data_IF_114588772134
#
_entry.id   IF_114588772134
#
_cell.length_a   1.000
_cell.length_b   1.000
_cell.length_c   1.000
_cell.angle_alpha   90.00
_cell.angle_beta   90.00
_cell.angle_gamma   90.00
#
_symmetry.space_group_name_H-M   'P 1'
#
loop_
_entity.id
_entity.type
_entity.pdbx_description
1 polymer ?
#
# COMPACT_ATOMS: atom_id res chain seq x y z
N UNK A 1 -24.77 0.98 18.61
CA UNK A 1 -24.54 2.46 19.13
C UNK A 1 -22.98 3.17 18.10
N UNK A 2 -22.15 2.48 18.48
CA UNK A 2 -21.00 2.83 18.52
C UNK A 2 -20.90 2.84 16.90
N UNK A 3 -21.24 1.82 16.20
CA UNK A 3 -21.26 1.83 14.65
C UNK A 3 -21.86 3.02 14.10
N UNK A 4 -23.24 3.30 14.95
CA UNK A 4 -23.69 4.56 14.25
C UNK A 4 -23.17 5.85 14.23
N UNK A 5 -22.43 6.15 15.47
CA UNK A 5 -21.92 7.21 15.81
C UNK A 5 -20.72 7.45 14.55
N UNK A 6 -19.78 6.34 14.64
CA UNK A 6 -18.91 6.35 13.79
C UNK A 6 -19.10 6.74 12.87
N UNK A 7 -20.32 6.13 12.23
CA UNK A 7 -20.67 6.97 10.29
C UNK A 7 -21.44 8.18 10.21
N UNK A 8 -21.77 8.83 11.34
CA UNK A 8 -22.76 10.15 11.62
C UNK A 8 -21.06 10.96 11.54
N UNK A 9 -20.03 10.35 11.93
CA UNK A 9 -18.75 11.75 12.48
C UNK A 9 -17.88 11.24 11.18
N UNK A 10 -18.21 10.11 10.30
CA UNK A 10 -17.46 10.02 9.00
C UNK A 10 -18.15 11.06 7.88
N UNK A 11 -19.42 10.77 8.20
CA UNK A 11 -20.36 11.82 6.94
C UNK A 11 -20.33 12.99 7.27
N UNK A 12 -20.19 13.57 8.90
CA UNK A 12 -19.67 14.93 9.33
C UNK A 12 -18.87 15.58 8.95
N UNK A 13 -17.49 14.48 8.79
CA UNK A 13 -16.31 15.53 8.64
C UNK A 13 -16.20 15.55 7.22
N UNK A 14 -17.09 14.40 6.23
CA UNK A 14 -17.03 14.37 4.61
C UNK A 14 -17.80 15.86 4.55
N UNK A 15 -19.02 16.50 5.36
CA UNK A 15 -19.74 17.46 5.03
C UNK A 15 -18.98 18.44 5.12
N UNK A 16 -17.96 18.96 6.59
CA UNK A 16 -17.15 19.89 6.59
C UNK A 16 -16.25 20.00 5.51
N UNK A 17 -15.31 18.69 5.01
CA UNK A 17 -14.55 19.14 3.86
C UNK A 17 -14.78 19.66 2.60
N UNK A 18 -16.37 19.32 2.08
CA UNK A 18 -16.64 19.64 1.34
C UNK A 18 -17.20 20.70 1.34
N UNK A 19 -17.88 21.22 2.50
CA UNK A 19 -18.12 23.46 2.56
C UNK A 19 -16.62 23.87 2.63
N UNK A 20 -15.92 23.63 3.37
CA UNK A 20 -14.06 23.52 3.33
C UNK A 20 -13.73 24.71 1.93
N UNK A 21 -14.06 22.97 0.91
CA UNK A 21 -13.33 23.43 -0.45
C UNK A 21 -14.33 24.20 -1.34
N UNK A 22 -15.21 24.28 -1.04
CA UNK A 22 -16.52 24.43 -1.66
C UNK A 22 -16.46 26.17 -1.35
N UNK A 23 -16.19 26.60 -0.44
CA UNK A 23 -15.92 28.23 0.06
C UNK A 23 -14.34 28.83 -0.44
N UNK A 24 -13.74 27.65 -0.95
CA UNK A 24 -12.31 28.39 -1.69
C UNK A 24 -12.18 28.29 -2.73
N UNK A 25 -13.05 27.16 -3.55
CA UNK A 25 -13.48 27.23 -5.12
C UNK A 25 -14.56 28.89 -5.46
N UNK A 26 -14.94 29.41 -4.32
CA UNK A 26 -16.32 30.44 -4.33
C UNK A 26 -15.01 31.78 -4.03
N UNK A 27 -13.98 32.20 -4.46
CA UNK A 27 -13.20 33.08 -4.03
C UNK A 27 -12.06 32.72 -5.33
N UNK A 28 -12.82 33.76 -5.88
CA UNK A 28 -11.87 33.82 -7.45
C UNK A 28 -10.70 34.47 -7.70
N UNK A 29 -10.01 34.22 -7.74
CA UNK A 29 -8.71 34.71 -8.12
C UNK A 29 -8.32 36.54 -8.07
N UNK A 30 -8.09 36.78 -6.57
CA UNK A 30 -7.76 38.13 -6.23
C UNK A 30 -6.32 37.71 -5.84
N UNK A 31 -5.76 36.78 -5.57
CA UNK A 31 -4.94 36.01 -4.62
C UNK A 31 -3.27 35.34 -5.73
N UNK A 32 -4.13 35.56 -7.20
CA UNK A 32 -2.49 35.23 -8.21
C UNK A 32 -1.65 36.39 -8.34
N UNK A 33 -2.03 37.59 -7.66
CA UNK A 33 -0.99 38.61 -7.92
C UNK A 33 -0.28 39.18 -6.74
N UNK A 34 -0.55 37.90 -5.48
CA UNK A 34 -0.01 38.53 -3.94
C UNK A 34 0.82 37.36 -3.52
N UNK A 35 0.73 36.06 -4.55
CA UNK A 35 1.48 34.96 -4.15
C UNK A 35 3.18 34.74 -4.09
N UNK A 36 3.81 36.21 -3.98
CA UNK A 36 5.06 35.46 -4.19
C UNK A 36 5.92 35.79 -3.47
N UNK A 37 5.24 36.03 -1.80
CA UNK A 37 6.05 36.10 -0.06
C UNK A 37 5.16 35.81 0.84
N UNK A 38 4.50 34.69 0.99
CA UNK A 38 4.19 33.85 1.84
C UNK A 38 4.20 32.31 1.86
N UNK A 39 5.14 31.89 2.57
CA UNK A 39 5.38 30.28 2.67
C UNK A 39 4.34 29.41 3.30
N UNK A 40 3.58 29.99 2.97
CA UNK A 40 1.86 29.54 3.04
C UNK A 40 1.88 28.20 2.52
N UNK A 41 1.48 26.63 3.56
CA UNK A 41 0.71 25.58 2.69
C UNK A 41 -0.46 26.26 1.88
N UNK A 42 0.03 25.46 0.34
CA UNK A 42 -1.49 25.76 -0.34
C UNK A 42 -2.83 25.96 -0.05
N UNK A 43 -3.79 26.61 -0.18
CA UNK A 43 -4.58 26.41 0.21
C UNK A 43 -6.15 25.17 0.14
N UNK A 44 -5.89 24.62 -0.68
CA UNK A 44 -6.23 22.50 -1.04
C UNK A 44 -5.98 22.03 -0.54
N UNK A 45 -5.44 22.19 0.82
CA UNK A 45 -4.76 21.14 1.75
C UNK A 45 -6.02 21.04 2.83
N UNK A 46 -6.07 20.01 3.29
CA UNK A 46 -6.71 19.11 4.60
C UNK A 46 -5.88 19.34 5.93
N UNK A 47 -6.77 20.17 6.75
CA UNK A 47 -5.97 19.87 8.05
C UNK A 47 -5.70 18.29 8.28
N UNK A 48 -4.65 18.41 9.38
CA UNK A 48 -4.10 16.92 9.02
C UNK A 48 -4.93 16.36 10.29
N UNK A 49 -5.24 17.29 11.34
CA UNK A 49 -6.18 16.40 12.44
C UNK A 49 -7.33 16.32 12.06
N UNK A 50 -8.39 16.94 11.38
CA UNK A 50 -9.38 16.36 10.43
C UNK A 50 -9.08 14.79 9.39
N UNK A 51 -7.93 15.20 8.81
CA UNK A 51 -7.57 14.07 8.00
C UNK A 51 -7.66 12.58 8.73
N UNK A 52 -6.52 12.35 9.98
CA UNK A 52 -6.65 11.76 11.18
C UNK A 52 -7.85 11.20 11.37
N UNK A 53 -8.54 11.99 12.14
CA UNK A 53 -10.07 11.58 12.60
C UNK A 53 -10.70 10.87 11.60
N UNK A 54 -10.93 11.55 9.96
CA UNK A 54 -11.61 10.66 8.97
C UNK A 54 -10.86 9.50 8.24
N UNK A 55 -9.52 8.77 8.65
CA UNK A 55 -8.34 7.83 8.35
C UNK A 55 -9.47 6.69 9.43
N UNK A 56 -9.23 7.19 10.82
CA UNK A 56 -9.61 6.42 12.02
C UNK A 56 -11.30 5.36 12.05
N UNK A 57 -11.85 7.10 11.52
CA UNK A 57 -13.44 6.17 11.04
C UNK A 57 -13.62 5.44 9.71
N UNK A 58 -12.68 5.77 8.94
CA UNK A 58 -12.77 5.32 7.72
C UNK A 58 -12.44 3.52 8.00
N UNK A 59 -11.28 3.24 8.80
CA UNK A 59 -10.84 2.35 9.07
C UNK A 59 -12.13 1.56 10.41
N UNK A 60 -12.86 1.98 11.22
CA UNK A 60 -13.88 1.36 12.17
C UNK A 60 -15.10 1.14 11.01
N UNK A 61 -15.24 2.16 9.98
CA UNK A 61 -16.14 1.38 8.93
C UNK A 61 -16.04 0.62 8.37
N UNK A 62 -14.33 0.44 7.61
CA UNK A 62 -14.55 -0.79 6.72
C UNK A 62 -14.25 -1.60 7.38
N UNK A 63 -14.11 -1.86 8.85
CA UNK A 63 -14.06 -3.31 10.04
C UNK A 63 -15.14 -3.78 10.25
N UNK A 64 -16.75 -2.95 10.19
CA UNK A 64 -17.93 -3.24 10.34
C UNK A 64 -18.84 -3.31 8.69
N UNK A 65 -17.80 -2.98 7.59
CA UNK A 65 -18.39 -3.43 6.69
C UNK A 65 -19.80 -2.03 6.13
N UNK A 66 -19.52 -1.38 6.21
CA UNK A 66 -20.63 -0.28 6.11
C UNK A 66 -19.98 0.73 4.99
N UNK A 67 -19.35 1.38 4.84
CA UNK A 67 -18.65 2.33 4.15
C UNK A 67 -19.18 2.77 2.61
N UNK A 68 -19.91 1.39 2.25
CA UNK A 68 -20.58 0.92 1.04
C UNK A 68 -22.14 1.94 1.24
N UNK A 69 -22.39 2.29 2.05
CA UNK A 69 -23.48 3.06 2.66
C UNK A 69 -23.67 4.16 2.24
N UNK A 70 -22.61 4.97 2.29
CA UNK A 70 -22.39 6.08 1.90
C UNK A 70 -22.65 6.40 0.34
N UNK A 71 -23.39 7.40 0.00
CA UNK A 71 -23.93 7.95 -1.44
C UNK A 71 -22.31 7.42 -2.58
N UNK A 72 -22.36 7.26 -3.29
CA UNK A 72 -21.04 6.75 -4.08
C UNK A 72 -20.24 8.25 -4.90
N UNK A 73 -21.20 9.11 -5.21
CA UNK A 73 -21.10 10.34 -6.22
C UNK A 73 -20.24 11.04 -4.67
N UNK A 74 -20.83 11.45 -3.73
CA UNK A 74 -20.14 12.16 -2.49
C UNK A 74 -18.27 11.07 -2.07
N UNK A 75 -18.41 9.36 -2.06
CA UNK A 75 -17.24 8.58 -2.34
C UNK A 75 -15.88 9.38 -3.33
N UNK A 76 -16.72 9.65 -4.79
CA UNK A 76 -16.01 9.83 -5.71
C UNK A 76 -15.53 11.24 -5.56
N UNK A 77 -16.07 12.59 -5.03
CA UNK A 77 -15.94 13.74 -4.85
C UNK A 77 -14.17 13.87 -3.27
N UNK A 78 -14.87 13.08 -2.92
CA UNK A 78 -14.02 12.60 -1.65
C UNK A 78 -12.41 12.18 -1.72
N UNK A 79 -12.90 11.08 -3.05
CA UNK A 79 -11.63 10.58 -3.37
C UNK A 79 -10.29 11.43 -4.71
N UNK A 80 -11.29 12.43 -5.10
CA UNK A 80 -10.66 13.50 -5.68
C UNK A 80 -10.20 14.58 -4.92
N UNK A 81 -10.30 14.45 -3.87
CA UNK A 81 -9.57 15.71 -3.06
C UNK A 81 -8.81 15.14 -2.28
N UNK A 82 -8.82 14.01 -1.90
CA UNK A 82 -7.87 12.88 -1.18
C UNK A 82 -6.76 13.07 -2.43
N UNK A 83 -6.89 12.57 -3.54
CA UNK A 83 -5.67 12.43 -4.23
C UNK A 83 -5.21 14.25 -4.55
N UNK A 84 -5.64 15.08 -4.54
CA UNK A 84 -5.20 16.62 -4.82
C UNK A 84 -4.01 16.43 -3.63
N UNK A 85 -4.61 16.06 -2.09
CA UNK A 85 -3.88 15.72 -0.74
C UNK A 85 -2.75 14.71 -0.92
N UNK A 86 -2.67 14.26 -1.91
CA UNK A 86 -1.15 13.24 -2.12
C UNK A 86 -0.23 14.02 -3.50
N UNK A 87 -0.93 15.00 -3.85
CA UNK A 87 0.27 15.73 -4.76
C UNK A 87 1.60 16.58 -3.34
N UNK A 88 2.77 16.39 -4.00
CA UNK A 88 3.42 17.51 -3.27
C UNK A 88 3.97 18.78 -4.40
N UNK A 89 3.42 19.57 -4.55
CA UNK A 89 4.15 20.86 -4.79
C UNK A 89 5.12 21.16 -4.96
N UNK A 90 6.55 21.10 -5.73
CA UNK A 90 8.06 20.75 -5.05
C UNK A 90 8.59 22.41 -5.50
N UNK A 91 8.41 23.10 -3.97
CA UNK A 91 9.09 24.13 -3.04
C UNK A 91 10.43 23.80 -2.59
N UNK A 92 11.55 23.60 -3.26
CA UNK A 92 12.34 23.04 -2.40
C UNK A 92 13.26 24.44 -1.61
N UNK A 93 12.59 24.76 -0.09
CA UNK A 93 12.97 25.64 0.30
C UNK A 93 13.81 24.77 1.88
N UNK A 94 15.26 25.15 1.82
CA UNK A 94 16.24 24.27 2.68
C UNK A 94 16.48 24.90 4.85
N UNK A 95 15.37 25.04 4.67
CA UNK A 95 15.06 26.08 6.29
C UNK A 95 14.86 24.62 7.10
N UNK A 96 15.00 24.69 8.50
CA UNK A 96 15.04 23.85 9.79
C UNK A 96 13.34 23.92 10.37
N UNK A 97 12.61 24.77 10.01
CA UNK A 97 11.35 24.90 10.09
C UNK A 97 10.33 24.26 8.88
N UNK A 98 11.02 24.23 7.28
CA UNK A 98 10.93 23.52 6.38
C UNK A 98 10.52 22.32 6.67
N UNK A 99 11.46 21.37 7.29
CA UNK A 99 11.73 20.03 7.76
C UNK A 99 10.93 19.43 9.03
N UNK A 100 9.96 20.33 9.28
CA UNK A 100 8.72 20.14 10.63
C UNK A 100 7.61 20.47 9.26
N UNK A 101 7.26 21.20 8.91
CA UNK A 101 6.49 21.22 7.96
C UNK A 101 6.74 20.75 6.54
N UNK A 102 7.35 19.96 6.36
CA UNK A 102 7.72 18.69 5.19
C UNK A 102 7.34 17.48 6.35
N UNK A 103 7.70 17.54 7.22
CA UNK A 103 6.81 15.73 8.47
C UNK A 103 5.61 15.75 8.44
N UNK A 104 4.71 16.79 8.16
CA UNK A 104 3.44 17.19 8.75
C UNK A 104 2.86 16.83 6.74
N UNK A 105 2.93 17.64 6.27
CA UNK A 105 2.99 17.25 4.73
C UNK A 105 3.11 15.49 4.51
N UNK A 106 3.92 15.07 4.59
CA UNK A 106 4.20 13.39 4.32
C UNK A 106 3.24 13.18 4.70
N UNK A 107 2.83 13.48 5.87
CA UNK A 107 2.30 12.34 7.29
C UNK A 107 0.86 13.03 6.43
N UNK A 108 0.47 13.78 5.99
CA UNK A 108 -0.86 14.43 5.39
C UNK A 108 -1.21 13.37 4.20
N UNK A 109 -0.08 13.33 3.40
CA UNK A 109 0.15 12.84 1.95
C UNK A 109 -0.30 11.40 2.44
N UNK A 110 0.42 10.67 3.31
CA UNK A 110 0.37 9.41 3.70
C UNK A 110 -1.45 8.74 4.28
N UNK A 111 -1.67 9.76 5.12
CA UNK A 111 -3.06 9.90 5.55
C UNK A 111 -4.38 9.43 4.81
N UNK A 112 -4.03 10.34 3.55
CA UNK A 112 -4.87 10.77 2.69
C UNK A 112 -4.58 9.30 1.58
N UNK A 113 -3.52 9.00 1.02
CA UNK A 113 -3.38 8.47 0.81
C UNK A 113 -4.17 6.11 1.00
N UNK A 114 -3.53 6.18 2.42
CA UNK A 114 -4.35 5.48 3.25
C UNK A 114 -5.57 5.20 3.27
N UNK A 115 -6.62 6.96 3.45
CA UNK A 115 -7.68 6.78 3.16
C UNK A 115 -8.44 6.32 2.19
N UNK A 116 -8.06 6.88 0.98
CA UNK A 116 -8.42 6.75 -0.52
C UNK A 116 -8.46 5.15 -0.40
N UNK A 117 -7.09 4.33 -0.22
CA UNK A 117 -7.54 3.14 -0.24
C UNK A 117 -8.32 2.16 0.48
N UNK A 118 -8.38 2.78 2.10
CA UNK A 118 -9.10 1.96 3.03
C UNK A 118 -11.04 2.24 2.27
N UNK A 119 -11.33 3.22 1.15
CA UNK A 119 -12.36 3.46 1.28
C UNK A 119 -12.88 2.41 -0.34
N UNK A 120 -11.81 2.32 -1.42
CA UNK A 120 -11.58 1.95 -2.58
C UNK A 120 -11.61 0.12 -2.11
N UNK A 121 -11.28 -0.43 -1.19
CA UNK A 121 -10.95 -1.69 -0.84
C UNK A 121 -11.98 -2.23 0.60
N UNK A 122 -12.80 -1.52 0.54
CA UNK A 122 -14.26 -1.80 1.50
C UNK A 122 -15.08 -2.79 0.99
N UNK A 123 -15.59 -3.32 1.19
CA UNK A 123 -16.57 -4.50 0.71
C UNK A 123 -17.53 -4.24 0.11
N UNK A 124 -18.08 -4.67 -0.59
CA UNK A 124 -19.51 -4.11 -1.75
C UNK A 124 -19.40 -3.24 -2.28
N UNK A 125 -18.26 -2.26 -2.48
CA UNK A 125 -17.88 -1.07 -3.13
C UNK A 125 -18.92 -0.94 -4.36
N UNK A 126 -19.23 -0.34 -5.14
CA UNK A 126 -19.99 -0.20 -6.61
C UNK A 126 -18.60 0.22 -7.64
N UNK A 127 -18.94 0.22 -8.87
CA UNK A 127 -17.51 0.08 -10.00
C UNK A 127 -17.29 1.76 -9.92
N UNK A 128 -17.82 2.89 -9.55
CA UNK A 128 -17.37 4.26 -9.63
C UNK A 128 -16.93 4.60 -8.53
N UNK A 129 -16.16 4.06 -8.02
CA UNK A 129 -15.58 4.13 -6.65
C UNK A 129 -14.11 3.79 -6.95
N UNK A 130 -13.46 2.86 -7.59
CA UNK A 130 -12.68 2.65 -8.24
C UNK A 130 -11.76 3.57 -9.04
N UNK A 131 -11.68 4.73 -8.58
CA UNK A 131 -10.88 5.99 -9.72
C UNK A 131 -9.52 5.39 -9.57
N UNK A 132 -9.01 5.71 -10.98
CA UNK A 132 -7.94 5.20 -11.09
C UNK A 132 -6.45 6.01 -10.80
N UNK A 133 -7.08 7.95 -10.90
CA UNK A 133 -5.80 7.86 -10.18
C UNK A 133 -5.42 8.24 -8.92
N UNK A 134 -6.48 8.23 -8.25
CA UNK A 134 -6.00 7.99 -6.35
C UNK A 134 -5.22 6.72 -6.79
N UNK A 135 -5.51 5.54 -7.21
CA UNK A 135 -4.56 4.35 -6.93
C UNK A 135 -3.37 4.59 -7.37
N UNK A 136 -3.16 5.13 -8.83
CA UNK A 136 -1.32 5.41 -9.15
C UNK A 136 -0.97 6.65 -8.72
N UNK A 137 -1.51 7.09 -8.02
CA UNK A 137 -0.86 8.45 -7.22
C UNK A 137 -0.24 7.59 -6.05
N UNK A 138 -1.47 6.68 -5.16
CA UNK A 138 -0.85 6.05 -4.26
C UNK A 138 0.24 5.03 -4.21
N UNK A 139 0.16 4.48 -5.52
CA UNK A 139 1.04 3.63 -5.74
C UNK A 139 2.25 4.40 -5.88
N UNK A 140 2.78 5.30 -6.47
CA UNK A 140 3.90 6.38 -6.61
C UNK A 140 4.29 6.64 -5.32
N UNK A 141 3.37 7.40 -4.43
CA UNK A 141 3.67 7.30 -3.36
C UNK A 141 4.06 6.43 -2.25
N UNK A 142 3.74 5.41 -2.62
CA UNK A 142 4.59 3.94 -1.41
C UNK A 142 5.88 4.28 -2.05
N UNK A 143 5.80 4.02 -3.27
CA UNK A 143 7.21 3.54 -3.67
C UNK A 143 8.39 5.08 -3.22
N UNK A 144 8.27 6.27 -3.45
CA UNK A 144 8.68 7.40 -3.13
C UNK A 144 9.26 7.04 -1.40
N UNK A 145 8.22 6.88 -0.48
CA UNK A 145 8.06 6.46 1.10
C UNK A 145 9.25 5.48 0.90
N UNK A 146 8.99 4.49 0.48
CA UNK A 146 9.86 2.86 0.54
C UNK A 146 11.66 3.57 0.52
N UNK A 147 11.51 4.56 -0.66
CA UNK A 147 12.90 4.25 -1.31
C UNK A 147 13.57 5.17 -0.83
N UNK A 148 13.45 6.54 -0.05
CA UNK A 148 13.67 7.78 0.36
C UNK A 148 13.36 7.88 1.62
N UNK A 149 12.90 6.91 2.64
CA UNK A 149 12.61 6.87 4.17
C UNK A 149 13.06 5.98 4.88
N UNK A 150 11.86 4.93 4.05
CA UNK A 150 11.93 3.79 5.02
C UNK A 150 13.44 2.49 4.69
N UNK A 151 13.47 2.52 3.44
CA UNK A 151 14.85 1.53 3.28
C UNK A 151 16.21 2.45 3.84
N UNK A 152 16.20 3.54 3.46
CA UNK A 152 17.87 4.50 3.75
C UNK A 152 17.86 4.61 5.43
N UNK A 153 16.53 4.47 6.10
CA UNK A 153 16.86 4.41 7.38
C UNK A 153 16.98 2.69 7.72
N UNK A 154 16.35 1.85 7.42
CA UNK A 154 16.55 0.50 8.10
C UNK A 154 17.78 -0.14 7.75
N UNK A 155 18.78 0.11 6.27
CA UNK A 155 19.49 -0.67 6.39
C UNK A 155 20.59 0.67 5.51
N UNK A 156 21.78 0.81 5.97
CA UNK A 156 22.86 1.55 5.63
C UNK A 156 23.49 1.18 4.23
N UNK A 157 23.27 0.20 3.65
CA UNK A 157 23.79 -0.29 2.84
C UNK A 157 22.78 0.37 1.37
N UNK A 158 21.60 0.75 1.73
CA UNK A 158 21.09 1.30 0.42
C UNK A 158 22.04 3.13 0.79
N UNK A 159 22.20 3.09 1.34
CA UNK A 159 23.31 4.91 1.45
C UNK A 159 24.09 4.77 0.37
N UNK A 160 24.86 3.67 -0.25
CA UNK A 160 25.73 3.58 -1.37
C UNK A 160 25.55 4.49 -2.23
N UNK A 161 24.49 5.91 -3.01
CA UNK A 161 24.83 6.62 -3.94
C UNK A 161 25.48 7.82 -3.31
N UNK A 162 25.26 8.00 -2.31
CA UNK A 162 25.92 9.44 -1.68
C UNK A 162 27.08 9.56 -0.99
N UNK A 163 28.09 9.14 -1.20
CA UNK A 163 29.67 8.95 -0.92
C UNK A 163 30.87 10.49 -0.39
N UNK A 164 29.91 11.19 -1.00
CA UNK A 164 30.25 12.56 -1.61
C UNK A 164 30.58 13.69 0.25
N UNK A 165 29.35 13.32 1.05
CA UNK A 165 29.34 14.33 2.04
C UNK A 165 28.84 13.73 3.43
N UNK A 166 29.78 13.06 4.23
CA UNK A 166 29.36 12.40 5.38
C UNK A 166 30.10 12.33 6.74
N UNK A 167 31.21 13.20 6.47
CA UNK A 167 32.50 13.02 7.70
C UNK A 167 32.25 13.87 8.92
N UNK A 168 31.68 14.80 8.77
CA UNK A 168 31.29 15.83 10.03
C UNK A 168 29.95 15.79 11.05
N UNK A 169 29.11 15.14 10.73
CA UNK A 169 27.70 14.87 11.35
C UNK A 169 27.64 14.13 12.37
N UNK A 170 28.53 13.53 12.85
CA UNK A 170 28.58 12.20 13.97
C UNK A 170 28.02 12.75 15.40
N UNK A 171 28.31 13.61 15.81
CA UNK A 171 28.49 14.54 17.24
C UNK A 171 27.19 15.10 17.75
N UNK A 172 26.20 15.50 16.94
CA UNK A 172 25.43 16.15 17.20
C UNK A 172 23.49 16.00 17.18
N UNK A 173 23.63 14.61 17.04
CA UNK A 173 22.32 13.80 16.46
C UNK A 173 22.02 12.80 17.98
N UNK A 174 21.27 13.69 19.13
CA UNK A 174 21.21 13.03 19.91
C UNK A 174 19.74 13.50 20.60
N UNK A 175 19.72 14.62 20.58
CA UNK A 175 18.16 15.58 21.06
C UNK A 175 17.22 15.75 19.99
N UNK A 176 17.43 15.62 18.96
CA UNK A 176 16.50 15.93 17.62
C UNK A 176 15.77 14.54 16.91
N UNK A 177 16.19 13.08 17.82
CA UNK A 177 15.53 12.28 16.88
C UNK A 177 14.62 11.40 17.29
N UNK A 178 14.15 11.89 18.25
CA UNK A 178 12.72 11.19 18.64
C UNK A 178 10.99 11.82 18.22
N UNK A 179 11.43 13.11 17.51
CA UNK A 179 10.07 13.47 16.93
C UNK A 179 10.41 12.52 15.29
N UNK A 180 11.77 12.92 14.83
CA UNK A 180 11.88 12.35 13.07
C UNK A 180 11.81 10.61 13.44
N UNK A 181 12.14 9.96 14.70
CA UNK A 181 11.84 8.85 14.89
C UNK A 181 10.47 8.49 15.04
N UNK A 182 9.68 9.37 15.40
CA UNK A 182 8.24 8.78 15.53
C UNK A 182 7.25 9.17 14.02
N UNK A 183 8.01 10.07 13.46
CA UNK A 183 7.40 10.29 11.99
C UNK A 183 7.97 9.07 10.96
N UNK A 184 8.77 8.55 11.07
CA UNK A 184 9.39 7.22 10.48
C UNK A 184 8.74 6.18 10.92
N UNK A 185 8.49 5.76 12.02
CA UNK A 185 7.55 4.71 12.48
C UNK A 185 6.21 5.31 12.23
N UNK A 186 5.66 6.06 12.01
CA UNK A 186 4.05 6.22 11.31
C UNK A 186 4.20 5.97 10.08
N UNK A 187 5.19 6.46 9.46
CA UNK A 187 5.24 6.51 7.52
C UNK A 187 5.22 4.80 7.50
N UNK A 188 5.98 3.89 8.17
CA UNK A 188 6.39 2.47 7.96
C UNK A 188 5.18 1.93 8.19
N UNK A 189 4.11 2.35 9.73
CA UNK A 189 2.67 2.03 9.63
C UNK A 189 1.90 2.25 8.52
N UNK A 190 2.03 3.53 7.88
CA UNK A 190 1.11 3.65 6.55
C UNK A 190 1.58 2.87 5.95
N UNK A 191 2.56 3.01 5.34
CA UNK A 191 2.90 2.10 4.21
C UNK A 191 3.13 0.99 4.23
N UNK A 192 2.80 0.04 5.61
CA UNK A 192 2.82 -1.36 5.73
C UNK A 192 1.29 -1.76 5.41
N UNK A 193 0.34 -0.48 5.73
CA UNK A 193 -0.91 -0.34 5.50
C UNK A 193 -1.49 -0.77 3.69
N UNK A 194 -0.95 0.17 3.43
CA UNK A 194 -0.96 0.36 2.22
C UNK A 194 -0.82 -0.80 1.18
N UNK A 195 0.32 -1.40 1.59
CA UNK A 195 0.46 -2.53 0.56
C UNK A 195 -0.27 -4.04 1.06
N UNK A 196 -0.76 -3.69 2.06
CA UNK A 196 -2.05 -4.48 2.50
C UNK A 196 -3.54 -4.31 1.32
N UNK A 197 -3.45 -3.18 1.67
CA UNK A 197 -4.60 -2.89 0.87
C UNK A 197 -4.89 -2.89 -0.29
N UNK A 198 -3.76 -2.86 -1.14
CA UNK A 198 -3.29 -3.15 -2.54
C UNK A 198 -3.23 -4.32 -2.89
N UNK A 199 -2.88 -5.41 -1.80
CA UNK A 199 -3.08 -6.85 -1.62
C UNK A 199 -4.98 -7.12 -1.88
N UNK A 200 -5.27 -6.38 -1.02
CA UNK A 200 -7.19 -6.45 -0.93
C UNK A 200 -7.74 -5.95 -2.50
N UNK A 201 -7.46 -4.57 -3.02
CA UNK A 201 -7.64 -4.01 -3.68
C UNK A 201 -7.78 -5.50 -5.48
N UNK A 202 -6.01 -5.57 -5.96
CA UNK A 202 -5.61 -6.27 -6.44
C UNK A 202 -6.56 -8.06 -6.18
N UNK A 203 -7.22 -8.45 -4.93
CA UNK A 203 -7.98 -9.52 -5.18
C UNK A 203 -9.83 -9.09 -6.04
N UNK A 204 -10.11 -7.70 -5.67
CA UNK A 204 -11.40 -7.08 -5.71
C UNK A 204 -11.57 -6.57 -7.09
N UNK A 205 -10.57 -5.90 -7.55
CA UNK A 205 -10.88 -5.26 -9.15
C UNK A 205 -9.48 -5.48 -10.21
N UNK A 206 -9.93 -5.56 -11.21
CA UNK A 206 -8.59 -5.48 -12.24
C UNK A 206 -8.05 -3.97 -12.37
N UNK A 207 -6.97 -4.08 -12.64
CA UNK A 207 -6.21 -3.18 -12.40
C UNK A 207 -5.04 -3.36 -14.17
N UNK A 208 -4.78 -2.03 -14.27
CA UNK A 208 -4.11 -1.69 -15.59
C UNK A 208 -2.52 -2.63 -15.18
N UNK A 209 -1.85 -3.12 -16.59
CA UNK A 209 -0.45 -3.84 -16.20
C UNK A 209 0.34 -2.59 -16.11
N UNK A 210 0.32 -1.45 -16.21
CA UNK A 210 1.09 -0.55 -15.48
C UNK A 210 1.17 -0.55 -14.19
N UNK A 211 -0.10 -0.44 -13.24
CA UNK A 211 -0.23 -0.47 -12.12
C UNK A 211 0.11 -1.74 -11.52
N UNK A 212 -0.65 -3.08 -12.04
CA UNK A 212 0.18 -4.31 -11.24
C UNK A 212 1.78 -4.28 -12.08
N UNK A 213 2.32 -3.87 -12.55
CA UNK A 213 3.76 -4.09 -13.08
C UNK A 213 4.95 -2.83 -11.62
N UNK A 214 4.03 -1.70 -11.29
CA UNK A 214 4.58 -0.83 -10.41
C UNK A 214 4.49 -1.57 -8.70
N UNK A 215 3.32 -2.36 -8.95
CA UNK A 215 3.05 -3.66 -7.37
C UNK A 215 3.62 -4.65 -7.34
N UNK A 216 4.31 -5.28 -8.30
CA UNK A 216 5.43 -5.92 -8.38
C UNK A 216 6.33 -5.63 -7.78
N UNK A 217 6.91 -4.28 -8.41
CA UNK A 217 8.38 -3.81 -7.82
C UNK A 217 8.18 -3.15 -6.16
N UNK A 218 7.26 -2.60 -6.16
CA UNK A 218 6.50 -2.38 -4.56
C UNK A 218 6.57 -3.61 -3.65
N UNK A 219 5.95 -4.42 -4.19
CA UNK A 219 6.10 -6.20 -3.54
C UNK A 219 7.12 -6.53 -3.28
N UNK A 220 8.25 -6.74 -4.11
CA UNK A 220 9.63 -7.21 -4.31
C UNK A 220 10.37 -6.62 -2.79
N UNK A 221 10.88 -5.12 -3.18
CA UNK A 221 11.55 -4.48 -2.90
C UNK A 221 11.39 -5.15 -1.02
N UNK A 222 10.68 -5.33 -0.43
CA UNK A 222 11.26 -5.06 1.11
C UNK A 222 11.52 -6.34 1.87
N UNK A 223 12.06 -7.67 0.44
CA UNK A 223 12.32 -8.92 0.79
C UNK A 223 13.83 -8.35 1.20
N UNK A 224 14.75 -7.51 0.31
CA UNK A 224 16.12 -7.14 0.07
C UNK A 224 16.59 -6.02 1.12
N UNK A 225 14.95 -5.39 2.04
CA UNK A 225 16.20 -4.26 3.07
C UNK A 225 15.77 -5.48 4.49
N UNK A 226 16.98 -5.02 5.22
CA UNK A 226 17.03 -5.19 6.85
C UNK A 226 15.47 -5.03 8.02
N UNK A 227 15.32 -5.49 8.79
CA UNK A 227 14.41 -4.55 9.31
C UNK A 227 12.92 -3.94 9.67
N UNK A 228 12.35 -5.09 8.43
CA UNK A 228 11.09 -4.76 8.03
C UNK A 228 10.33 -6.00 7.83
N UNK A 229 10.01 -6.66 8.60
CA UNK A 229 9.47 -7.67 8.48
C UNK A 229 7.38 -7.78 8.47
N UNK A 230 7.36 -6.89 8.83
CA UNK A 230 6.02 -6.61 9.05
C UNK A 230 5.44 -6.48 7.86
N UNK A 231 6.01 -5.07 6.95
CA UNK A 231 6.44 -4.56 5.50
C UNK A 231 6.33 -5.75 4.45
N UNK A 232 7.16 -6.90 4.55
CA UNK A 232 7.46 -7.96 4.13
C UNK A 232 6.51 -8.91 4.58
N UNK A 233 5.48 -9.14 5.51
CA UNK A 233 4.65 -9.89 5.13
C UNK A 233 3.13 -9.45 4.60
N UNK A 234 3.63 -8.31 4.69
CA UNK A 234 2.16 -7.65 3.71
C UNK A 234 2.34 -7.84 2.19
N UNK A 235 3.84 -7.76 1.46
CA UNK A 235 4.11 -7.89 0.52
C UNK A 235 3.92 -9.20 0.18
N UNK A 236 4.29 -10.72 1.01
CA UNK A 236 3.34 -11.75 0.44
C UNK A 236 2.45 -11.90 0.42
N UNK A 237 1.33 -11.31 1.24
CA UNK A 237 -0.19 -10.74 0.83
C UNK A 237 -0.27 -10.51 -0.47
N UNK A 238 0.61 -9.35 -1.03
CA UNK A 238 0.40 -8.69 -2.32
C UNK A 238 0.93 -9.38 -3.28
N UNK A 239 2.10 -9.82 -3.25
CA UNK A 239 2.75 -10.59 -4.44
C UNK A 239 2.02 -12.08 -4.72
N UNK A 240 1.08 -12.86 -3.76
CA UNK A 240 0.63 -14.17 -3.77
C UNK A 240 -0.78 -13.61 -4.86
N UNK A 241 -1.57 -11.99 -4.51
CA UNK A 241 -2.85 -11.47 -4.59
C UNK A 241 -2.59 -11.51 -6.78
N UNK A 242 -1.32 -10.97 -6.60
CA UNK A 242 -1.34 -10.52 -7.97
C UNK A 242 -0.65 -12.08 -8.90
N UNK A 243 0.09 -12.91 -8.10
CA UNK A 243 0.58 -14.16 -9.02
C UNK A 243 -0.76 -15.19 -9.07
N UNK A 244 -1.60 -15.32 -8.43
CA UNK A 244 -2.54 -15.60 -8.64
C UNK A 244 -3.80 -15.63 -9.57
N UNK A 245 -3.74 -14.20 -9.90
CA UNK A 245 -4.59 -13.29 -10.70
C UNK A 245 -4.13 -13.25 -12.25
N UNK A 246 -2.78 -12.54 -12.54
CA UNK A 246 -1.72 -12.42 -13.08
C UNK A 246 -1.03 -13.14 -13.52
N UNK A 247 -1.64 -13.93 -15.00
CA UNK A 247 -0.41 -15.24 -15.28
C UNK A 247 0.83 -14.85 -16.04
N UNK A 248 0.69 -13.70 -16.70
CA UNK A 248 1.46 -12.92 -17.52
C UNK A 248 3.04 -12.42 -16.66
N UNK A 249 2.37 -11.91 -15.30
CA UNK A 249 3.53 -11.31 -14.27
C UNK A 249 4.35 -12.40 -13.43
N UNK A 250 3.57 -13.67 -13.90
CA UNK A 250 3.79 -14.95 -12.69
C UNK A 250 5.50 -15.04 -12.95
N UNK A 251 6.62 -15.13 -14.52
CA UNK A 251 7.49 -15.23 -15.03
C UNK A 251 8.40 -14.44 -14.14
N UNK A 252 7.96 -12.68 -14.64
CA UNK A 252 9.24 -11.99 -14.32
C UNK A 252 9.22 -11.58 -12.44
N UNK A 253 7.96 -12.07 -11.70
CA UNK A 253 8.26 -11.89 -10.89
C UNK A 253 9.04 -12.91 -9.89
N UNK A 254 9.01 -14.14 -10.20
CA UNK A 254 10.30 -15.28 -10.18
C UNK A 254 11.69 -14.76 -10.29
N UNK A 255 11.64 -14.51 -11.73
CA UNK A 255 13.01 -13.80 -12.61
C UNK A 255 13.41 -12.35 -11.61
N UNK A 256 12.81 -11.44 -10.88
CA UNK A 256 13.07 -10.44 -10.53
C UNK A 256 13.63 -11.02 -8.86
N UNK A 257 13.00 -11.73 -8.54
CA UNK A 257 13.19 -12.41 -6.89
C UNK A 257 14.50 -12.81 -7.07
N UNK A 258 14.86 -14.41 -8.09
CA UNK A 258 16.02 -14.41 -7.93
C UNK A 258 17.14 -13.75 -8.40
N UNK A 259 17.21 -12.64 -9.33
CA UNK A 259 18.23 -11.98 -9.37
C UNK A 259 18.62 -11.34 -8.24
N UNK A 260 17.66 -11.52 -7.35
CA UNK A 260 18.46 -10.72 -5.96
C UNK A 260 18.30 -11.08 -4.86
N UNK A 261 18.24 -12.23 -4.65
CA UNK A 261 18.95 -13.40 -3.99
C UNK A 261 19.62 -13.03 -3.09
N UNK A 262 20.65 -12.60 -4.06
CA UNK A 262 22.00 -12.23 -3.43
C UNK A 262 22.58 -11.58 -2.74
N UNK A 263 21.29 -10.54 -2.45
CA UNK A 263 20.50 -9.25 -1.37
C UNK A 263 20.52 -9.69 -0.20
N UNK A 264 19.83 -10.78 -0.02
CA UNK A 264 19.49 -10.86 1.05
C UNK A 264 20.01 -11.09 2.32
N UNK A 265 19.47 -10.89 3.32
CA UNK A 265 20.20 -10.80 4.59
C UNK A 265 21.03 -11.61 5.08
N UNK A 266 22.30 -12.00 5.60
CA UNK A 266 22.89 -13.10 5.98
C UNK A 266 22.40 -13.73 7.30
N UNK A 267 22.09 -12.80 8.04
CA UNK A 267 21.80 -13.35 9.62
C UNK A 267 19.96 -13.58 9.13
N UNK A 268 19.10 -14.64 9.71
CA UNK A 268 18.27 -15.24 10.42
C UNK A 268 18.16 -14.49 11.64
N UNK A 269 17.02 -13.30 11.69
CA UNK A 269 16.80 -12.36 13.20
C UNK A 269 15.24 -12.73 13.06
N UNK A 270 14.37 -12.45 14.35
CA UNK A 270 13.52 -12.45 14.47
C UNK A 270 12.60 -11.53 13.97
N UNK A 271 13.08 -9.94 13.11
CA UNK A 271 12.32 -9.63 12.15
C UNK A 271 12.72 -9.75 10.70
N UNK A 272 13.09 -10.61 9.87
CA UNK A 272 13.34 -11.05 8.76
C UNK A 272 13.10 -12.76 8.27
N UNK A 273 12.63 -13.38 9.74
CA UNK A 273 12.06 -15.00 9.85
C UNK A 273 11.05 -14.43 10.58
N UNK A 274 10.26 -15.96 9.81
CA UNK A 274 8.55 -15.99 10.23
C UNK A 274 8.96 -17.32 10.48
N UNK A 275 8.20 -17.90 12.16
CA UNK A 275 8.13 -18.34 12.84
C UNK A 275 6.91 -19.53 12.61
N UNK A 276 7.84 -20.65 12.47
CA UNK A 276 6.63 -21.77 11.74
C UNK A 276 5.90 -22.40 13.01
N UNK A 277 7.36 -22.94 14.49
CA UNK A 277 7.05 -23.68 15.28
C UNK A 277 7.31 -22.92 16.22
N UNK A 278 7.23 -23.08 17.26
CA UNK A 278 7.73 -22.49 18.60
C UNK A 278 9.58 -22.45 18.84
N UNK A 279 10.06 -23.30 18.06
CA UNK A 279 11.45 -23.28 18.33
C UNK A 279 11.99 -22.76 16.85
N UNK A 280 11.01 -23.06 15.31
CA UNK A 280 11.78 -22.73 14.07
C UNK A 280 11.61 -21.54 13.79
N UNK A 281 12.21 -21.54 12.76
CA UNK A 281 12.37 -19.59 11.91
C UNK A 281 12.51 -19.98 10.53
N UNK A 282 11.92 -19.70 9.78
CA UNK A 282 12.44 -19.79 8.43
C UNK A 282 12.48 -18.30 7.80
N UNK A 283 13.37 -18.30 6.67
CA UNK A 283 13.17 -17.21 6.01
C UNK A 283 11.58 -16.77 5.29
N UNK A 284 11.53 -15.30 5.14
CA UNK A 284 10.43 -14.44 4.99
C UNK A 284 10.50 -14.77 3.17
N UNK A 285 11.42 -14.63 2.60
CA UNK A 285 11.56 -15.08 0.84
C UNK A 285 11.61 -16.25 1.06
N UNK A 286 11.39 -17.40 1.82
CA UNK A 286 11.12 -18.49 1.54
C UNK A 286 9.46 -18.85 1.71
N UNK A 287 8.78 -18.40 3.01
CA UNK A 287 7.51 -18.33 2.58
C UNK A 287 6.94 -17.63 1.69
N UNK A 288 7.28 -16.95 1.33
CA UNK A 288 6.54 -16.37 -0.20
C UNK A 288 6.67 -17.41 -1.08
N UNK A 289 8.06 -17.50 -1.43
CA UNK A 289 7.96 -18.29 -2.73
C UNK A 289 7.08 -19.64 -2.62
N UNK A 290 6.99 -20.57 -1.20
CA UNK A 290 5.80 -21.68 -1.12
C UNK A 290 4.92 -20.92 -2.01
N UNK A 291 4.50 -19.65 -0.77
CA UNK A 291 2.95 -18.72 -0.92
C UNK A 291 2.55 -18.74 -2.93
N UNK A 292 4.11 -18.34 -3.17
CA UNK A 292 3.55 -17.62 -4.98
C UNK A 292 3.15 -19.41 -5.40
N UNK A 293 3.85 -20.22 -5.37
CA UNK A 293 3.65 -21.49 -6.09
C UNK A 293 1.98 -22.10 -5.16
N UNK A 294 1.61 -21.86 -4.12
CA UNK A 294 0.50 -22.55 -3.45
C UNK A 294 -0.62 -21.27 -4.14
N UNK A 295 -0.41 -20.36 -4.81
CA UNK A 295 -1.45 -19.14 -5.48
C UNK A 295 -1.54 -19.60 -6.61
N UNK A 296 -0.59 -20.19 -7.25
CA UNK A 296 -1.48 -20.59 -8.75
C UNK A 296 -2.45 -22.08 -8.82
N UNK A 297 -3.06 -22.47 -7.43
CA UNK A 297 -3.99 -23.48 -7.73
C UNK A 297 -5.09 -23.09 -7.60
N UNK A 298 -5.96 -23.00 -8.58
CA UNK A 298 -7.27 -22.55 -8.51
C UNK A 298 -8.58 -23.86 -8.12
N UNK A 299 -9.06 -23.08 -6.64
CA UNK A 299 -9.51 -23.90 -6.56
C UNK A 299 -11.15 -23.51 -6.60
N UNK A 300 -12.19 -24.31 -7.73
CA UNK A 300 -13.51 -23.87 -7.78
C UNK A 300 -14.63 -23.79 -6.64
N UNK A 301 -14.91 -22.53 -6.77
CA UNK A 301 -15.92 -22.22 -5.83
C UNK A 301 -17.34 -22.81 -5.59
N UNK A 302 -17.60 -24.10 -4.22
CA UNK A 302 -18.70 -24.92 -4.68
C UNK A 302 -19.83 -23.86 -4.20
N UNK A 303 -20.70 -23.26 -5.00
CA UNK A 303 -22.00 -22.65 -4.73
C UNK A 303 -22.57 -23.46 -3.75
N UNK A 304 -22.49 -23.00 -2.34
CA UNK A 304 -24.28 -22.97 -1.46
C UNK A 304 -24.90 -22.72 -2.59
N UNK A 305 -25.56 -23.71 -3.29
CA UNK A 305 -27.13 -23.40 -4.10
C UNK A 305 -27.80 -24.70 -2.95
N UNK A 306 -28.62 -24.33 -2.07
CA UNK A 306 -29.58 -25.03 -2.15
C UNK A 306 -30.75 -24.64 -3.04
N UNK A 307 -31.20 -25.52 -3.96
CA UNK A 307 -32.36 -25.54 -4.95
C UNK A 307 -31.42 -25.69 -6.06
N UNK A 308 -31.20 -26.82 -6.87
CA UNK A 308 -31.60 -27.24 -8.67
C UNK A 308 -31.13 -28.90 -8.17
N UNK A 309 -32.13 -29.46 -8.32
CA UNK A 309 -32.21 -30.64 -9.22
C UNK A 309 -31.84 -31.16 -10.21
N UNK A 310 -30.61 -30.89 -11.08
CA UNK A 310 -30.66 -31.82 -12.27
C UNK A 310 -29.12 -32.26 -12.21
N UNK A 311 -28.81 -33.01 -13.57
CA UNK A 311 -27.87 -34.45 -13.00
C UNK A 311 -26.99 -34.25 -13.85
N UNK A 312 -25.67 -34.83 -13.51
CA UNK A 312 -24.25 -35.13 -14.28
C UNK A 312 -23.39 -34.50 -15.05
N UNK A 313 -23.49 -33.41 -15.24
CA UNK A 313 -22.31 -32.38 -15.93
C UNK A 313 -21.48 -31.03 -15.38
N UNK A 314 -21.50 -31.05 -14.04
CA UNK A 314 -20.77 -30.00 -13.41
C UNK A 314 -19.58 -30.63 -12.38
N UNK A 315 -19.27 -31.67 -12.29
CA UNK A 315 -17.80 -32.19 -12.03
C UNK A 315 -16.88 -32.25 -12.38
N UNK A 316 -16.68 -32.65 -14.02
CA UNK A 316 -15.80 -33.24 -14.78
C UNK A 316 -15.00 -31.37 -15.28
N UNK A 317 -15.82 -30.55 -15.67
CA UNK A 317 -14.72 -29.36 -15.50
C UNK A 317 -14.03 -28.82 -14.48
N UNK A 318 -14.56 -29.14 -13.12
CA UNK A 318 -13.89 -28.52 -12.12
C UNK A 318 -12.65 -29.26 -11.98
N UNK A 319 -12.72 -30.63 -11.71
CA UNK A 319 -11.70 -31.40 -11.76
C UNK A 319 -10.39 -31.21 -12.76
N UNK A 320 -10.97 -31.14 -13.95
CA UNK A 320 -9.55 -30.58 -15.05
C UNK A 320 -9.32 -29.17 -14.42
N UNK A 321 -9.85 -28.05 -14.28
CA UNK A 321 -9.38 -26.79 -13.55
C UNK A 321 -8.38 -27.18 -12.44
N UNK A 322 -8.78 -27.80 -11.73
CA UNK A 322 -7.79 -28.39 -10.19
C UNK A 322 -6.41 -29.27 -10.88
N UNK A 323 -6.36 -29.68 -11.83
CA UNK A 323 -5.36 -31.12 -12.78
C UNK A 323 -5.10 -29.72 -13.14
N UNK A 324 -5.56 -28.31 -13.83
CA UNK A 324 -4.24 -28.02 -14.83
C UNK A 324 -3.40 -27.03 -14.43
N UNK A 325 -4.48 -26.43 -12.97
CA UNK A 325 -3.55 -25.53 -12.39
C UNK A 325 -2.40 -26.20 -11.31
N UNK A 326 -2.58 -27.55 -10.98
CA UNK A 326 -1.47 -28.61 -10.12
C UNK A 326 -0.28 -28.61 -11.10
N UNK A 327 -0.48 -28.84 -12.55
CA UNK A 327 0.27 -28.74 -13.80
C UNK A 327 1.38 -27.53 -13.47
N UNK A 328 -0.01 -26.34 -13.65
CA UNK A 328 0.85 -25.36 -13.61
C UNK A 328 1.96 -24.71 -12.82
N UNK A 329 0.84 -25.19 -11.80
CA UNK A 329 1.94 -24.74 -10.20
C UNK A 329 3.28 -25.94 -9.93
N UNK A 330 3.14 -26.67 -10.59
CA UNK A 330 4.91 -27.77 -10.24
C UNK A 330 5.08 -26.92 -11.87
N UNK A 331 5.01 -26.71 -12.87
CA UNK A 331 6.01 -25.60 -13.94
C UNK A 331 6.85 -24.54 -13.36
N UNK A 332 6.30 -23.56 -12.03
CA UNK A 332 6.74 -22.83 -11.39
C UNK A 332 7.61 -22.74 -10.27
N UNK A 333 7.33 -24.20 -9.80
CA UNK A 333 8.09 -24.35 -9.06
C UNK A 333 9.55 -25.07 -10.04
N UNK A 334 9.76 -25.65 -10.71
CA UNK A 334 10.61 -26.12 -11.56
C UNK A 334 11.15 -24.95 -12.16
N UNK A 335 10.62 -23.77 -12.48
CA UNK A 335 11.04 -22.85 -12.74
C UNK A 335 11.86 -21.78 -11.93
N UNK A 336 11.57 -22.14 -10.45
CA UNK A 336 12.11 -21.36 -9.41
C UNK A 336 13.11 -22.19 -9.06
N UNK A 337 13.40 -23.49 -9.34
CA UNK A 337 14.75 -24.07 -8.53
C UNK A 337 15.39 -24.75 -9.69
N UNK A 338 15.01 -24.61 -11.32
CA UNK A 338 16.14 -24.49 -12.07
C UNK A 338 16.61 -23.55 -11.84
N UNK A 339 16.17 -21.90 -11.75
CA UNK A 339 17.24 -20.58 -11.79
C UNK A 339 17.59 -20.84 -10.18
N UNK A 340 16.93 -20.99 -9.32
CA UNK A 340 18.26 -21.28 -7.73
C UNK A 340 19.21 -21.66 -7.68
N UNK A 341 19.15 -22.98 -8.92
CA UNK A 341 20.06 -23.65 -8.37
C UNK A 341 21.39 -24.37 -9.61
N UNK A 342 20.66 -23.26 -10.95
CA UNK A 342 21.71 -22.55 -11.75
C UNK A 342 22.83 -21.67 -11.45
#
# INVERSE_FOLDING_TARGET
MAERESYMKFTNIIDQIFETIDEQDFVPSTNEILADDDGGIPQDFLDRDQLEVLRQEAQKLKLWKKINKVNPERLVKLLTILEKNMRDDDEDDSSEAYREVVGDRIMRAADASCTAMLIMTSTKMPKQVFIEDPIDRSIQLCKQFLNNIIYPTSDNSYCTSNKGRKNENRKRKKSVNNVRSRIIKNIYTRVTELIGCFAELVRTQSLTDTAVLQLCTLGSGPFFADNVGELQMQSIKLLSAIFSRYENFRKSIIQDLLSSVHRLPPTKTSKNSYRMTSDEWISNMTVLIMQLVQSVVKVPRRRRSEESFDVDEETTVDDTIVKDSVVECQKMASLFLSGFLA
#
